data_IF_807576373623
#
_entry.id   IF_807576373623
#
_cell.length_a   1.000
_cell.length_b   1.000
_cell.length_c   1.000
_cell.angle_alpha   90.00
_cell.angle_beta   90.00
_cell.angle_gamma   90.00
#
_symmetry.space_group_name_H-M   'P 1'
#
loop_
_entity.id
_entity.type
_entity.pdbx_description
1 polymer ?
#
# COMPACT_ATOMS: atom_id res chain seq x y z
N UNK A 1 -24.33 10.74 -26.39
CA UNK A 1 -23.16 10.74 -25.53
C UNK A 1 -23.19 10.04 -24.74
N UNK A 2 -22.14 8.84 -24.60
CA UNK A 2 -22.02 7.91 -23.44
C UNK A 2 -21.28 8.35 -22.44
N UNK A 3 -22.07 7.93 -21.00
CA UNK A 3 -21.10 7.90 -19.90
C UNK A 3 -19.90 6.64 -20.28
N UNK A 4 -18.50 7.44 -19.99
CA UNK A 4 -17.65 6.85 -19.98
C UNK A 4 -17.10 5.77 -18.93
N UNK A 5 -16.85 4.27 -18.33
CA UNK A 5 -16.66 3.78 -17.52
C UNK A 5 -15.61 2.97 -17.25
N UNK A 6 -14.47 2.48 -16.66
CA UNK A 6 -13.15 1.78 -16.21
C UNK A 6 -13.60 1.28 -15.38
N UNK A 7 -13.06 -0.56 -15.28
CA UNK A 7 -13.26 -1.72 -14.25
C UNK A 7 -11.59 -1.39 -13.67
N UNK A 8 -11.21 -1.66 -12.28
CA UNK A 8 -10.25 -1.70 -11.67
C UNK A 8 -9.70 -3.25 -10.90
N UNK A 9 -9.27 -4.01 -11.15
CA UNK A 9 -9.30 -5.40 -10.69
C UNK A 9 -8.14 -5.46 -10.67
N UNK A 10 -7.65 -5.57 -9.19
CA UNK A 10 -5.99 -6.05 -9.08
C UNK A 10 -4.60 -5.55 -9.95
N UNK A 11 -4.93 -4.41 -10.09
CA UNK A 11 -4.25 -4.30 -11.45
C UNK A 11 -4.40 -3.35 -12.37
N UNK A 12 -4.91 -4.10 -12.63
CA UNK A 12 -5.54 -4.56 -14.23
C UNK A 12 -6.98 -3.62 -14.45
N UNK A 13 -6.49 -2.66 -15.80
CA UNK A 13 -7.75 -1.76 -15.98
C UNK A 13 -8.67 -2.22 -17.05
N UNK A 14 -9.57 -2.56 -16.95
CA UNK A 14 -10.81 -2.76 -18.11
C UNK A 14 -11.59 -1.74 -18.76
N UNK A 15 -11.83 -1.77 -20.10
CA UNK A 15 -12.59 -1.01 -20.82
C UNK A 15 -14.19 -1.73 -20.14
N UNK A 16 -15.07 -0.61 -19.90
CA UNK A 16 -16.27 -1.36 -19.05
C UNK A 16 -17.61 -0.92 -19.77
N UNK A 17 -18.23 -2.22 -20.46
CA UNK A 17 -19.17 -1.88 -21.61
C UNK A 17 -20.93 -2.17 -20.54
N UNK A 18 -20.72 -2.93 -19.37
CA UNK A 18 -22.16 -2.69 -18.51
C UNK A 18 -21.72 -2.78 -17.37
N UNK A 19 -22.47 -2.33 -16.15
CA UNK A 19 -22.64 -2.98 -14.69
C UNK A 19 -24.00 -2.95 -14.45
N UNK A 20 -24.54 -3.93 -13.66
CA UNK A 20 -25.57 -3.46 -12.67
C UNK A 20 -25.41 -4.04 -11.15
N UNK A 21 -25.81 -2.94 -10.73
CA UNK A 21 -25.52 -2.77 -9.25
C UNK A 21 -27.29 -2.74 -8.52
N UNK A 22 -27.30 -3.58 -7.49
CA UNK A 22 -28.98 -3.66 -7.07
C UNK A 22 -29.10 -3.69 -5.62
N UNK A 23 -29.56 -2.88 -5.04
CA UNK A 23 -30.28 -3.13 -3.36
C UNK A 23 -31.57 -3.59 -3.28
N UNK A 24 -31.94 -3.95 -2.83
CA UNK A 24 -33.70 -4.16 -2.62
C UNK A 24 -33.92 -4.78 -0.97
N UNK A 25 -35.32 -4.11 -0.51
CA UNK A 25 -35.76 -4.52 0.97
C UNK A 25 -36.90 -5.27 0.58
N UNK A 26 -37.22 -5.93 1.45
CA UNK A 26 -38.82 -6.66 1.58
C UNK A 26 -39.54 -5.44 2.29
N UNK A 27 -40.47 -5.42 2.18
CA UNK A 27 -41.57 -4.27 2.60
C UNK A 27 -42.64 -4.91 3.55
N UNK A 28 -43.79 -4.82 4.35
CA UNK A 28 -44.80 -4.97 4.68
C UNK A 28 -45.76 -5.03 3.96
N UNK A 29 -47.40 -5.41 4.22
CA UNK A 29 -48.26 -4.67 3.67
C UNK A 29 -48.25 -2.91 3.29
N UNK A 30 -48.15 -2.54 4.01
CA UNK A 30 -48.18 -0.90 4.44
C UNK A 30 -46.85 -0.48 4.36
N UNK A 31 -46.32 -1.25 3.42
CA UNK A 31 -44.73 -0.58 2.26
C UNK A 31 -43.78 -0.58 3.66
N UNK A 32 -43.71 -0.83 4.74
CA UNK A 32 -42.52 -0.37 5.57
C UNK A 32 -41.55 -1.39 5.13
N UNK A 33 -39.89 -0.94 5.30
CA UNK A 33 -39.17 -2.26 5.22
C UNK A 33 -39.15 -2.90 6.77
N UNK A 34 -39.19 -4.33 6.47
CA UNK A 34 -39.24 -5.19 7.39
C UNK A 34 -37.84 -6.08 7.98
N UNK A 35 -36.77 -5.46 6.98
CA UNK A 35 -35.53 -6.53 7.27
C UNK A 35 -34.09 -5.04 6.32
N UNK A 36 -32.93 -5.56 6.87
CA UNK A 36 -31.88 -4.83 6.16
C UNK A 36 -32.04 -4.89 4.82
N UNK A 37 -31.37 -3.98 4.13
CA UNK A 37 -31.22 -4.02 2.48
C UNK A 37 -29.91 -5.00 2.28
N UNK A 38 -30.53 -5.73 1.54
CA UNK A 38 -29.51 -6.90 0.89
C UNK A 38 -29.26 -6.32 -0.49
N UNK A 39 -27.98 -6.62 -0.60
CA UNK A 39 -27.11 -6.66 -2.23
C UNK A 39 -27.25 -7.76 -3.08
N UNK A 40 -27.70 -7.73 -4.22
CA UNK A 40 -27.80 -8.84 -4.98
C UNK A 40 -25.86 -9.07 -5.79
N UNK A 41 -25.54 -9.67 -6.13
CA UNK A 41 -24.18 -10.10 -7.03
C UNK A 41 -24.06 -8.86 -8.17
N UNK A 42 -22.64 -7.95 -8.06
CA UNK A 42 -22.45 -7.36 -9.16
C UNK A 42 -22.09 -8.00 -10.56
N UNK A 43 -23.09 -7.45 -11.60
CA UNK A 43 -22.77 -7.77 -12.63
C UNK A 43 -22.11 -6.56 -13.53
N UNK A 44 -20.63 -7.60 -13.99
CA UNK A 44 -19.94 -6.65 -15.07
C UNK A 44 -19.94 -7.05 -16.21
N UNK A 45 -19.54 -6.93 -17.73
CA UNK A 45 -19.24 -6.44 -18.76
C UNK A 45 -18.54 -5.74 -18.90
N UNK A 46 -17.18 -6.11 -19.58
CA UNK A 46 -16.07 -5.49 -20.35
C UNK A 46 -15.25 -6.13 -21.28
N UNK A 47 -14.55 -5.48 -21.91
CA UNK A 47 -13.56 -5.92 -23.04
C UNK A 47 -12.93 -7.10 -22.75
N UNK A 48 -12.79 -8.45 -23.44
CA UNK A 48 -12.04 -9.23 -23.19
C UNK A 48 -10.69 -9.16 -23.99
N UNK A 49 -9.37 -9.38 -23.25
CA UNK A 49 -8.16 -9.40 -24.18
C UNK A 49 -7.41 -11.03 -23.74
N UNK A 50 -6.28 -11.08 -24.05
CA UNK A 50 -5.42 -12.00 -23.95
C UNK A 50 -4.96 -12.19 -22.60
N UNK A 51 -5.25 -10.92 -21.52
CA UNK A 51 -4.44 -10.91 -20.23
C UNK A 51 -5.57 -11.54 -19.24
N UNK A 52 -6.25 -12.13 -19.68
CA UNK A 52 -7.75 -12.23 -18.59
C UNK A 52 -7.34 -13.27 -18.13
N UNK A 53 -6.74 -13.96 -17.90
CA UNK A 53 -5.70 -15.36 -16.70
C UNK A 53 -6.47 -14.94 -15.29
N UNK A 54 -6.56 -13.51 -14.87
CA UNK A 54 -6.99 -12.99 -13.42
C UNK A 54 -7.69 -13.96 -12.89
N UNK A 55 -8.92 -13.46 -14.21
CA UNK A 55 -10.54 -13.82 -14.02
C UNK A 55 -10.87 -15.48 -13.60
N UNK A 56 -10.22 -16.02 -14.34
CA UNK A 56 -10.09 -17.60 -14.23
C UNK A 56 -9.50 -18.20 -13.37
N UNK A 57 -8.28 -18.04 -12.73
CA UNK A 57 -7.58 -17.75 -11.62
C UNK A 57 -8.70 -17.84 -10.67
N UNK A 58 -9.56 -16.41 -9.97
CA UNK A 58 -10.09 -16.40 -9.11
C UNK A 58 -11.45 -17.20 -9.26
N UNK A 59 -12.21 -17.37 -10.43
CA UNK A 59 -13.29 -18.24 -10.44
C UNK A 59 -13.09 -19.53 -10.14
N UNK A 60 -11.71 -20.48 -10.07
CA UNK A 60 -11.25 -21.28 -10.32
C UNK A 60 -11.10 -22.10 -8.78
N UNK A 61 -10.29 -21.07 -7.78
CA UNK A 61 -9.96 -20.51 -6.47
C UNK A 61 -11.43 -19.81 -5.53
N UNK A 62 -12.56 -20.78 -4.52
CA UNK A 62 -13.41 -20.17 -3.87
C UNK A 62 -12.64 -19.76 -2.61
N UNK A 63 -11.47 -20.03 -1.94
CA UNK A 63 -10.98 -19.38 -1.43
C UNK A 63 -10.69 -17.61 -1.43
N UNK A 64 -10.55 -17.62 -2.75
CA UNK A 64 -9.34 -16.20 -3.45
C UNK A 64 -10.30 -15.32 -2.98
N UNK A 65 -10.25 -14.14 -2.35
CA UNK A 65 -10.90 -12.53 -2.54
C UNK A 65 -10.21 -11.72 -3.23
N UNK A 66 -10.93 -11.01 -3.91
CA UNK A 66 -10.79 -9.93 -4.51
C UNK A 66 -11.13 -8.78 -4.15
N UNK A 67 -10.65 -7.68 -4.45
CA UNK A 67 -11.12 -5.99 -4.24
C UNK A 67 -10.92 -5.08 -5.73
N UNK A 68 -11.64 -4.38 -5.99
CA UNK A 68 -11.73 -3.94 -7.27
C UNK A 68 -13.06 -2.68 -7.16
N UNK A 69 -12.90 -1.62 -8.26
CA UNK A 69 -13.71 -0.54 -8.16
C UNK A 69 -14.04 -0.31 -9.75
N UNK A 70 -15.14 0.21 -9.96
CA UNK A 70 -15.67 0.98 -11.08
C UNK A 70 -15.53 2.69 -11.01
N UNK A 71 -14.61 3.12 -11.95
CA UNK A 71 -14.89 4.28 -12.31
C UNK A 71 -15.45 4.91 -13.22
N UNK A 72 -16.31 5.63 -13.06
CA UNK A 72 -17.22 6.83 -13.78
C UNK A 72 -16.80 8.05 -13.73
N UNK A 73 -16.47 8.33 -15.44
CA UNK A 73 -16.19 9.87 -15.74
C UNK A 73 -17.29 10.35 -16.01
N UNK A 74 -16.80 12.05 -15.58
CA UNK A 74 -17.48 13.09 -16.17
C UNK A 74 -17.93 12.91 -18.00
N UNK A 75 -18.66 13.63 -17.81
CA UNK A 75 -19.04 13.67 -19.10
C UNK A 75 -18.16 14.33 -20.28
N UNK A 76 -17.07 15.30 -20.07
CA UNK A 76 -15.50 15.12 -20.38
C UNK A 76 -15.16 14.40 -20.78
N UNK A 77 -15.01 13.33 -20.04
CA UNK A 77 -14.40 11.94 -19.76
C UNK A 77 -13.10 12.09 -19.52
N UNK A 78 -12.45 13.17 -18.96
CA UNK A 78 -11.16 13.76 -18.46
C UNK A 78 -10.98 13.48 -16.87
N UNK A 79 -12.30 13.89 -16.04
CA UNK A 79 -12.06 14.16 -14.52
C UNK A 79 -13.15 12.71 -14.65
N UNK A 80 -12.26 12.34 -12.86
CA UNK A 80 -13.24 11.30 -12.41
C UNK A 80 -14.79 12.02 -11.88
N UNK A 81 -15.89 10.98 -11.69
CA UNK A 81 -17.52 11.78 -11.12
C UNK A 81 -17.03 10.99 -9.40
N UNK A 82 -17.40 9.57 -9.86
CA UNK A 82 -17.56 8.94 -8.71
C UNK A 82 -17.33 7.36 -9.14
N UNK A 83 -16.78 6.41 -7.86
CA UNK A 83 -16.27 4.99 -7.67
C UNK A 83 -17.59 5.12 -7.17
N UNK A 84 -17.66 3.31 -7.76
CA UNK A 84 -18.40 1.89 -7.42
C UNK A 84 -17.58 0.81 -6.59
N UNK A 85 -16.89 1.00 -5.30
CA UNK A 85 -15.83 0.28 -4.69
C UNK A 85 -16.37 -1.20 -4.29
N UNK A 86 -15.78 -2.48 -4.16
CA UNK A 86 -16.24 -3.02 -3.59
C UNK A 86 -14.85 -4.36 -3.07
N UNK A 87 -15.15 -4.91 -2.56
CA UNK A 87 -13.97 -6.14 -1.69
C UNK A 87 -14.30 -7.23 -1.03
N UNK A 88 -13.68 -8.39 -0.53
CA UNK A 88 -13.76 -9.40 -0.09
C UNK A 88 -14.68 -10.00 -1.48
N UNK A 89 -14.56 -9.76 -2.22
CA UNK A 89 -15.25 -10.05 -3.39
C UNK A 89 -14.73 -11.83 -4.20
N UNK A 90 -15.60 -12.45 -4.63
CA UNK A 90 -15.77 -13.83 -5.30
C UNK A 90 -16.25 -13.98 -6.47
N UNK A 91 -15.55 -14.46 -7.86
CA UNK A 91 -16.63 -14.50 -9.39
C UNK A 91 -17.11 -15.45 -8.95
N UNK A 92 -18.53 -15.59 -8.83
CA UNK A 92 -19.62 -16.94 -8.59
C UNK A 92 -19.75 -16.90 -10.52
N UNK A 93 -20.06 -16.72 -11.26
CA UNK A 93 -19.90 -16.60 -12.57
C UNK A 93 -19.45 -15.53 -13.72
N UNK A 94 -18.40 -16.88 -14.56
CA UNK A 94 -17.44 -16.22 -15.82
C UNK A 94 -18.41 -16.60 -17.33
N UNK A 95 -18.65 -15.89 -17.70
CA UNK A 95 -19.10 -15.87 -19.44
C UNK A 95 -18.05 -15.01 -19.95
N UNK A 96 -17.59 -15.58 -21.30
CA UNK A 96 -16.97 -14.77 -22.08
C UNK A 96 -17.77 -15.56 -23.55
N UNK A 97 -17.71 -14.38 -24.51
CA UNK A 97 -18.50 -14.26 -24.95
C UNK A 97 -17.56 -13.61 -26.57
N UNK A 98 -17.85 -14.44 -27.67
CA UNK A 98 -17.52 -14.06 -28.67
C UNK A 98 -17.97 -13.88 -30.21
N UNK A 99 -17.98 -13.23 -31.04
CA UNK A 99 -19.62 -12.61 -31.94
C UNK A 99 -18.50 -12.14 -33.65
N UNK A 100 -18.30 -12.63 -34.58
CA UNK A 100 -17.40 -12.47 -35.61
C UNK A 100 -17.91 -11.41 -36.23
N UNK A 101 -19.78 -10.80 -35.99
CA UNK A 101 -20.16 -10.15 -37.02
C UNK A 101 -21.28 -9.63 -35.66
N UNK A 102 -21.18 -9.39 -34.82
CA UNK A 102 -21.61 -8.15 -33.87
C UNK A 102 -21.07 -6.88 -33.71
N UNK A 103 -21.93 -6.01 -33.02
CA UNK A 103 -20.66 -4.67 -32.67
C UNK A 103 -20.05 -4.74 -31.19
N UNK A 104 -20.39 -5.82 -30.63
CA UNK A 104 -19.40 -5.75 -29.78
C UNK A 104 -18.51 -7.29 -29.66
N UNK A 105 -17.66 -7.55 -30.32
CA UNK A 105 -16.69 -8.47 -31.16
C UNK A 105 -16.34 -9.60 -29.94
N UNK A 106 -15.95 -9.00 -29.10
CA UNK A 106 -15.31 -10.03 -27.99
C UNK A 106 -15.69 -9.76 -26.20
N UNK A 107 -15.89 -10.06 -25.42
CA UNK A 107 -16.81 -9.41 -23.88
C UNK A 107 -16.57 -10.69 -23.21
N UNK A 108 -16.04 -10.06 -21.44
CA UNK A 108 -16.29 -10.84 -20.63
C UNK A 108 -17.47 -10.61 -19.90
N UNK A 109 -18.34 -11.27 -19.09
CA UNK A 109 -19.34 -11.15 -18.43
C UNK A 109 -18.83 -11.90 -16.94
N UNK A 110 -18.59 -11.14 -15.83
CA UNK A 110 -18.75 -11.68 -14.74
C UNK A 110 -19.69 -11.51 -13.67
N UNK A 111 -20.21 -11.99 -12.69
CA UNK A 111 -20.81 -12.01 -11.57
C UNK A 111 -20.34 -12.06 -10.68
N UNK A 112 -20.06 -10.72 -9.25
CA UNK A 112 -19.01 -11.25 -8.68
C UNK A 112 -20.23 -11.25 -7.43
N UNK A 113 -19.88 -11.82 -6.36
CA UNK A 113 -20.56 -11.54 -4.53
C UNK A 113 -19.53 -11.44 -3.87
N UNK A 114 -19.60 -9.87 -3.62
CA UNK A 114 -18.61 -8.95 -2.78
C UNK A 114 -19.46 -8.91 -1.47
N UNK A 115 -18.43 -8.77 -0.11
CA UNK A 115 -18.63 -8.95 1.03
C UNK A 115 -18.96 -7.47 1.24
N UNK A 116 -18.38 -6.63 1.11
CA UNK A 116 -18.60 -5.31 1.44
C UNK A 116 -18.52 -4.00 0.02
N UNK A 117 -19.17 -3.15 0.26
CA UNK A 117 -19.26 -2.14 -1.06
C UNK A 117 -18.95 -0.78 -0.20
N UNK A 118 -18.09 0.42 -1.47
CA UNK A 118 -18.62 1.60 -1.17
C UNK A 118 -18.74 2.23 -2.26
N UNK A 119 -20.14 2.95 -2.27
CA UNK A 119 -20.66 3.81 -2.99
C UNK A 119 -21.01 5.42 -2.79
N UNK A 120 -20.62 5.93 -3.48
CA UNK A 120 -20.82 7.67 -2.81
C UNK A 120 -20.97 7.67 -1.20
N UNK A 121 -19.61 7.14 -1.11
CA UNK A 121 -19.40 7.43 0.46
C UNK A 121 -20.04 6.58 1.09
N UNK A 122 -21.09 5.87 0.78
CA UNK A 122 -22.00 4.85 1.67
C UNK A 122 -21.18 3.88 1.97
N UNK A 123 -21.19 2.92 2.86
CA UNK A 123 -20.74 1.50 3.30
C UNK A 123 -22.16 0.97 3.67
N UNK A 124 -21.93 -0.59 2.42
CA UNK A 124 -23.27 -1.88 2.71
C UNK A 124 -22.03 -2.73 3.08
N UNK A 125 -22.06 -3.65 3.72
CA UNK A 125 -21.84 -4.80 4.38
C UNK A 125 -22.51 -5.66 4.48
N UNK A 126 -22.00 -7.16 3.69
CA UNK A 126 -23.10 -8.61 4.04
C UNK A 126 -22.40 -9.75 5.86
N UNK A 127 -23.38 -9.66 5.85
CA UNK A 127 -23.15 -11.16 7.25
C UNK A 127 -21.94 -11.50 7.17
N UNK A 128 -21.73 -12.41 5.83
CA UNK A 128 -20.31 -12.92 6.11
C UNK A 128 -19.03 -12.05 5.95
N UNK A 129 -18.99 -11.10 5.55
CA UNK A 129 -18.02 -10.33 4.91
C UNK A 129 -16.70 -10.19 6.42
N UNK A 130 -16.05 -10.34 5.79
CA UNK A 130 -14.43 -11.14 6.67
C UNK A 130 -14.00 -9.96 7.75
N UNK A 131 -13.69 -8.59 6.63
CA UNK A 131 -13.29 -7.15 7.09
C UNK A 131 -13.96 -5.95 5.98
N UNK A 132 -13.26 -5.14 6.45
CA UNK A 132 -13.70 -3.84 6.13
C UNK A 132 -12.49 -3.56 5.70
N UNK A 133 -12.30 -3.01 4.16
CA UNK A 133 -10.84 -2.53 3.95
C UNK A 133 -11.31 -1.33 3.31
N UNK A 134 -12.54 -0.57 3.74
CA UNK A 134 -12.44 0.86 3.19
C UNK A 134 -13.19 1.86 4.07
N UNK A 135 -12.98 1.08 5.58
CA UNK A 135 -12.13 1.74 6.58
C UNK A 135 -10.96 2.52 6.28
N UNK A 136 -11.12 4.00 6.16
CA UNK A 136 -10.06 4.83 6.89
C UNK A 136 -9.31 4.06 7.76
N UNK A 137 -8.53 3.27 7.73
CA UNK A 137 -7.47 3.61 8.91
C UNK A 137 -7.09 4.63 8.83
N UNK A 138 -8.23 5.48 9.87
CA UNK A 138 -8.05 7.24 9.96
C UNK A 138 -6.30 6.59 10.00
N UNK A 139 -6.00 8.09 9.37
CA UNK A 139 -4.17 8.18 9.44
C UNK A 139 -4.48 9.13 10.87
N UNK A 140 -4.73 7.85 11.70
CA UNK A 140 -3.44 7.83 12.53
C UNK A 140 -2.09 7.20 11.58
N UNK A 141 -1.88 8.35 11.51
CA UNK A 141 -0.56 8.50 10.56
C UNK A 141 -0.14 6.97 10.85
N UNK A 142 -0.05 6.62 9.89
CA UNK A 142 1.23 5.89 9.79
C UNK A 142 2.09 7.02 10.38
N UNK A 143 2.85 6.85 11.48
CA UNK A 143 3.75 7.47 11.88
C UNK A 143 4.51 6.16 10.77
N UNK A 144 4.49 6.60 9.77
CA UNK A 144 6.42 6.13 9.02
C UNK A 144 7.19 6.72 10.24
N UNK A 145 7.49 5.26 11.45
CA UNK A 145 7.80 5.19 12.44
C UNK A 145 9.56 6.39 11.91
N UNK A 146 9.29 7.61 12.76
CA UNK A 146 9.86 8.27 12.00
C UNK A 146 11.09 8.13 11.70
N UNK A 147 12.19 7.67 11.03
CA UNK A 147 13.45 7.05 11.08
C UNK A 147 14.12 7.69 10.86
N UNK A 148 15.13 7.89 11.76
CA UNK A 148 15.99 9.52 12.31
C UNK A 148 16.54 9.52 12.66
N UNK A 149 18.12 9.71 12.96
CA UNK A 149 19.02 10.33 13.46
C UNK A 149 18.23 11.35 14.49
N UNK A 150 18.49 10.84 15.99
CA UNK A 150 18.03 12.27 17.30
C UNK A 150 18.95 12.88 17.19
N UNK A 151 20.22 11.94 17.27
CA UNK A 151 21.48 12.40 17.96
C UNK A 151 23.06 11.85 17.96
N UNK A 152 23.79 12.31 17.41
CA UNK A 152 24.50 12.02 16.57
C UNK A 152 26.33 13.04 17.51
N UNK A 153 27.20 12.49 18.48
CA UNK A 153 27.83 12.43 19.52
C UNK A 153 28.99 11.71 19.91
N UNK A 154 30.61 12.24 20.12
CA UNK A 154 31.58 11.53 20.42
C UNK A 154 31.43 11.69 21.91
N UNK A 155 31.72 10.64 22.50
CA UNK A 155 32.05 9.94 23.97
C UNK A 155 34.13 9.65 24.59
N UNK A 156 34.76 9.92 25.44
CA UNK A 156 35.46 9.54 25.76
C UNK A 156 35.12 8.08 26.29
N UNK A 157 36.50 7.79 26.89
CA UNK A 157 36.37 6.10 27.97
C UNK A 157 35.72 5.99 28.93
N UNK A 158 35.30 7.65 29.79
CA UNK A 158 34.79 7.78 30.79
C UNK A 158 32.94 8.02 30.77
N UNK A 159 32.98 8.08 29.35
CA UNK A 159 31.47 8.27 29.53
C UNK A 159 31.46 9.65 29.13
N UNK A 160 32.19 10.44 28.88
CA UNK A 160 31.95 12.12 29.01
C UNK A 160 31.91 12.29 27.42
N UNK A 161 30.77 13.17 27.24
CA UNK A 161 30.81 13.78 25.99
C UNK A 161 31.55 14.58 25.44
N UNK A 162 32.55 14.41 24.30
CA UNK A 162 33.13 15.54 24.20
C UNK A 162 33.17 16.29 22.56
N UNK A 163 33.38 17.60 22.57
CA UNK A 163 33.24 18.41 21.22
C UNK A 163 34.79 18.26 20.81
N UNK A 164 35.75 18.08 21.57
CA UNK A 164 37.10 18.41 21.00
C UNK A 164 37.95 16.92 20.92
N UNK A 165 38.21 16.68 19.52
CA UNK A 165 38.78 15.35 19.72
C UNK A 165 40.46 15.35 19.78
N UNK A 166 40.95 14.46 20.07
CA UNK A 166 42.38 14.44 19.93
C UNK A 166 43.40 13.49 19.68
N UNK A 167 44.28 14.00 18.83
CA UNK A 167 44.87 12.87 17.87
C UNK A 167 45.34 11.49 18.42
N UNK A 168 45.35 10.00 17.76
CA UNK A 168 45.50 8.98 18.17
C UNK A 168 44.30 8.81 19.39
N UNK A 169 43.82 8.98 19.66
CA UNK A 169 42.68 8.92 20.90
C UNK A 169 41.43 7.91 20.26
N UNK A 170 41.45 6.56 21.35
CA UNK A 170 39.81 5.97 21.03
C UNK A 170 38.93 6.95 21.42
N UNK A 171 37.52 7.14 20.69
CA UNK A 171 36.77 7.89 20.84
C UNK A 171 35.11 6.55 20.68
N UNK A 172 34.04 6.78 21.39
CA UNK A 172 32.95 6.38 20.72
C UNK A 172 32.26 7.21 20.54
N UNK A 173 31.63 6.75 19.38
CA UNK A 173 30.71 7.73 18.24
C UNK A 173 29.14 7.20 18.86
N UNK A 174 28.73 8.01 19.97
CA UNK A 174 26.61 7.37 19.99
C UNK A 174 25.93 7.88 18.93
N UNK A 175 25.26 6.76 18.70
CA UNK A 175 24.41 7.13 17.97
C UNK A 175 22.88 6.86 18.07
N UNK A 176 22.10 8.31 18.52
CA UNK A 176 20.53 7.70 19.06
C UNK A 176 19.56 7.77 17.82
N UNK A 177 18.87 6.77 17.66
CA UNK A 177 17.89 6.78 16.21
C UNK A 177 16.49 6.33 16.59
N UNK A 178 15.33 6.68 16.04
CA UNK A 178 14.37 6.39 16.62
C UNK A 178 13.47 5.61 15.05
N UNK A 179 13.13 4.31 15.35
CA UNK A 179 12.46 3.19 14.58
C UNK A 179 13.69 2.76 13.11
N UNK A 180 14.95 3.21 13.62
CA UNK A 180 15.82 2.19 12.64
C UNK A 180 16.36 1.31 12.87
N UNK A 181 16.16 0.81 14.29
CA UNK A 181 16.59 -1.22 14.52
C UNK A 181 16.51 -2.07 13.28
N UNK A 182 17.60 -2.72 12.94
CA UNK A 182 17.32 -3.70 11.86
C UNK A 182 17.51 -3.00 10.47
N UNK A 183 17.94 -1.46 10.31
CA UNK A 183 18.35 -0.85 8.93
C UNK A 183 19.88 -0.50 9.07
N UNK A 184 20.29 -0.37 7.92
CA UNK A 184 21.51 0.08 7.72
C UNK A 184 21.53 1.41 7.47
N UNK A 185 23.33 2.32 7.97
CA UNK A 185 22.77 3.77 8.00
C UNK A 185 24.41 4.18 7.49
N UNK A 186 24.22 4.87 6.35
CA UNK A 186 25.64 5.58 5.96
C UNK A 186 25.64 6.93 6.99
N UNK A 187 26.92 7.19 7.24
CA UNK A 187 27.28 8.09 8.04
C UNK A 187 28.54 8.78 7.83
N UNK A 188 28.41 10.63 7.25
CA UNK A 188 29.69 11.16 6.70
C UNK A 188 30.13 11.70 8.30
N UNK A 189 31.74 11.40 8.59
CA UNK A 189 32.24 11.87 9.49
C UNK A 189 33.04 12.92 9.20
N UNK A 190 33.55 13.43 7.71
CA UNK A 190 34.30 14.50 7.24
C UNK A 190 34.21 15.68 7.65
N UNK A 191 33.37 16.24 8.80
CA UNK A 191 33.52 17.34 9.09
C UNK A 191 34.17 17.98 10.41
N UNK A 192 34.90 16.71 10.51
CA UNK A 192 35.88 16.67 11.62
C UNK A 192 37.21 16.99 11.39
N UNK A 193 38.02 17.55 11.86
CA UNK A 193 39.54 17.65 11.97
C UNK A 193 40.69 16.58 11.46
N UNK A 194 40.27 15.45 11.64
CA UNK A 194 40.50 14.17 11.95
C UNK A 194 39.80 13.26 11.07
N UNK A 195 40.75 12.40 10.65
CA UNK A 195 40.46 11.01 9.83
C UNK A 195 39.96 10.07 10.85
N UNK A 196 38.99 8.80 10.45
CA UNK A 196 38.53 7.79 11.79
C UNK A 196 39.13 6.68 11.03
N UNK A 197 39.25 5.44 12.23
CA UNK A 197 39.86 4.23 12.07
C UNK A 197 38.50 3.10 12.61
N UNK A 198 37.59 2.74 11.98
CA UNK A 198 36.63 1.64 12.15
C UNK A 198 37.00 0.22 12.04
N UNK A 199 36.56 -0.82 13.48
CA UNK A 199 37.62 -1.73 12.94
C UNK A 199 39.19 -2.44 12.78
N UNK A 200 40.22 -1.21 12.53
CA UNK A 200 41.45 -1.89 12.02
C UNK A 200 41.64 -0.86 10.58
N UNK A 201 40.36 -0.34 10.25
CA UNK A 201 40.33 -0.07 8.82
C UNK A 201 40.11 1.36 9.01
N UNK A 202 41.34 2.09 8.22
CA UNK A 202 40.97 3.48 7.64
C UNK A 202 39.56 3.66 7.01
N UNK A 203 38.89 4.48 7.37
CA UNK A 203 37.47 5.15 6.52
C UNK A 203 38.13 5.90 5.62
N UNK A 204 37.69 5.87 3.92
CA UNK A 204 37.19 6.55 3.00
C UNK A 204 36.60 7.58 2.52
N UNK A 205 37.23 9.00 2.98
CA UNK A 205 36.59 10.15 2.85
C UNK A 205 35.68 10.14 4.40
N UNK A 206 36.63 9.36 5.70
CA UNK A 206 35.32 9.49 6.79
C UNK A 206 34.14 9.13 6.23
N UNK A 207 33.61 8.55 5.26
CA UNK A 207 32.30 7.75 5.40
C UNK A 207 32.35 6.36 6.19
N UNK A 208 31.07 5.79 7.17
CA UNK A 208 31.35 5.61 7.85
C UNK A 208 29.72 4.63 6.78
N UNK A 209 30.05 3.81 5.78
CA UNK A 209 28.74 2.96 5.07
C UNK A 209 28.06 1.83 5.48
N UNK A 210 27.01 1.41 5.29
CA UNK A 210 26.11 0.51 5.51
C UNK A 210 26.48 -0.45 7.36
N UNK A 211 26.37 0.68 8.59
CA UNK A 211 26.29 0.37 9.62
C UNK A 211 25.22 -0.20 10.21
N UNK A 212 24.56 -1.54 10.44
CA UNK A 212 23.57 -1.96 10.63
C UNK A 212 23.25 -1.02 12.51
N UNK A 213 22.05 -1.09 12.56
CA UNK A 213 21.54 -0.41 13.99
C UNK A 213 20.79 -1.31 14.60
N UNK A 214 21.41 -1.74 15.68
CA UNK A 214 21.08 -2.84 16.66
C UNK A 214 20.23 -2.34 17.60
N UNK A 215 20.48 -1.02 18.12
CA UNK A 215 19.39 -0.43 19.18
C UNK A 215 19.17 0.86 18.77
N UNK A 216 18.06 1.30 19.75
CA UNK A 216 17.43 2.79 19.18
C UNK A 216 18.85 3.66 19.98
N UNK A 217 20.27 2.99 20.83
CA UNK A 217 21.15 3.57 21.42
C UNK A 217 22.39 2.53 21.01
N UNK A 218 22.85 3.21 20.05
CA UNK A 218 24.54 2.25 20.07
C UNK A 218 25.82 3.17 19.97
N UNK A 219 26.82 2.34 20.58
CA UNK A 219 27.81 3.20 20.97
C UNK A 219 29.07 2.28 19.40
N UNK A 220 29.66 3.26 18.57
CA UNK A 220 30.65 2.64 17.95
C UNK A 220 32.48 2.99 18.12
N UNK A 221 33.14 2.13 18.30
CA UNK A 221 34.35 2.57 18.94
C UNK A 221 35.12 3.16 17.17
N UNK A 222 35.73 4.37 17.40
CA UNK A 222 36.56 4.91 16.78
C UNK A 222 37.48 5.04 17.01
N UNK A 223 39.06 4.85 15.93
CA UNK A 223 40.09 6.02 16.67
C UNK A 223 40.64 6.87 15.46
N UNK A 224 40.58 8.19 16.30
CA UNK A 224 40.94 9.38 15.77
C UNK A 224 42.67 9.71 15.50
N UNK A 225 43.06 9.70 13.50
CA UNK A 225 44.01 9.82 12.86
C UNK A 225 43.85 11.56 12.58
N UNK A 226 45.44 11.89 12.95
CA UNK A 226 45.38 13.35 12.12
C UNK A 226 45.20 13.40 10.80
N UNK A 227 44.28 14.32 10.59
CA UNK A 227 43.86 14.20 8.71
C UNK A 227 45.36 15.62 8.26
N UNK A 228 46.21 14.34 6.90
CA UNK A 228 47.24 14.98 6.25
C UNK A 228 46.96 15.95 5.52
#
# INVERSE_FOLDING_TARGET
MSFKAKLYIEGQERNLLNSVLVYSQIADYNGRPTQLPVSEPLQLAFESTKDDELFYNYMFHPDRMFKGYIRFFKRDGFQKDFDIEFANAHIINLYEHFSSTGDDPMYMHIIISYGISRVRGTIHEKKWNPSNPFEEVEETATQEEETSILDLYYENSEGEQVSKLRKNKTVFLLINTSGMVGKSIDLDLSDSDFNFEYNGELLENDQLLGLEVTADTMKVELITKKQN
#
